data_IF_935890018002
#
_entry.id   IF_935890018002
#
_cell.length_a   1.000
_cell.length_b   1.000
_cell.length_c   1.000
_cell.angle_alpha   90.00
_cell.angle_beta   90.00
_cell.angle_gamma   90.00
#
_symmetry.space_group_name_H-M   'P 1'
#
loop_
_entity.id
_entity.type
_entity.pdbx_description
1 polymer ?
#
# COMPACT_ATOMS: atom_id res chain seq x y z
N UNK A 1 -44.46 -24.65 -65.42
CA UNK A 1 -42.92 -24.12 -64.89
C UNK A 1 -42.85 -23.97 -63.08
N UNK A 2 -41.69 -24.94 -62.88
CA UNK A 2 -41.64 -25.07 -61.68
C UNK A 2 -40.39 -24.55 -61.16
N UNK A 3 -40.60 -23.73 -60.14
CA UNK A 3 -39.79 -23.05 -59.37
C UNK A 3 -39.41 -23.79 -57.86
N UNK A 4 -37.77 -24.21 -58.20
CA UNK A 4 -37.17 -24.89 -57.03
C UNK A 4 -36.80 -24.09 -55.68
N UNK A 5 -37.36 -24.27 -54.68
CA UNK A 5 -36.47 -23.20 -53.60
C UNK A 5 -35.61 -24.32 -52.84
N UNK A 6 -34.04 -23.40 -52.90
CA UNK A 6 -33.13 -24.28 -51.92
C UNK A 6 -32.76 -23.84 -50.99
N UNK A 7 -32.60 -24.04 -49.81
CA UNK A 7 -32.35 -23.37 -48.39
C UNK A 7 -30.79 -23.36 -48.57
N UNK A 8 -30.52 -22.06 -48.01
CA UNK A 8 -29.10 -21.59 -47.71
C UNK A 8 -28.20 -22.15 -45.71
N UNK A 9 -27.82 -23.51 -45.65
CA UNK A 9 -27.62 -23.36 -44.20
C UNK A 9 -26.51 -22.11 -43.66
N UNK A 10 -26.65 -21.45 -42.81
CA UNK A 10 -25.98 -20.72 -41.79
C UNK A 10 -24.84 -21.47 -41.18
N UNK A 11 -23.79 -21.61 -40.93
CA UNK A 11 -22.73 -22.30 -40.71
C UNK A 11 -22.05 -21.58 -39.29
N UNK A 12 -22.68 -21.99 -38.48
CA UNK A 12 -22.08 -21.01 -36.87
C UNK A 12 -21.00 -21.46 -36.99
N UNK A 13 -19.91 -20.75 -36.38
CA UNK A 13 -18.39 -21.06 -35.97
C UNK A 13 -18.53 -20.43 -34.55
N UNK A 14 -18.24 -21.48 -33.68
CA UNK A 14 -17.81 -21.72 -32.37
C UNK A 14 -16.27 -21.16 -32.69
N UNK A 15 -16.01 -20.01 -31.94
CA UNK A 15 -14.71 -19.89 -31.41
C UNK A 15 -14.31 -20.16 -29.97
N UNK A 16 -13.46 -21.11 -29.92
CA UNK A 16 -12.97 -21.66 -28.77
C UNK A 16 -11.83 -20.53 -28.45
N UNK A 17 -12.29 -19.58 -27.08
CA UNK A 17 -11.04 -18.73 -27.14
C UNK A 17 -10.12 -19.52 -25.68
N UNK A 18 -9.10 -19.71 -26.48
CA UNK A 18 -7.96 -19.72 -25.85
C UNK A 18 -7.50 -18.75 -24.47
N UNK A 19 -8.19 -19.41 -22.85
CA UNK A 19 -7.54 -18.52 -22.16
C UNK A 19 -5.92 -18.75 -21.92
N UNK A 20 -5.39 -17.93 -22.62
CA UNK A 20 -4.46 -17.99 -22.11
C UNK A 20 -3.61 -16.91 -20.55
N UNK A 21 -3.12 -18.19 -19.76
CA UNK A 21 -2.62 -17.56 -18.33
C UNK A 21 -1.50 -16.67 -18.56
N UNK A 22 -2.04 -15.64 -18.55
CA UNK A 22 -0.69 -14.40 -18.47
C UNK A 22 -0.24 -14.31 -17.17
N UNK A 23 0.76 -14.76 -16.53
CA UNK A 23 1.30 -14.37 -15.08
C UNK A 23 1.08 -12.70 -14.77
N UNK A 24 0.12 -12.63 -13.83
CA UNK A 24 0.27 -11.00 -12.99
C UNK A 24 1.62 -10.58 -12.81
N UNK A 25 2.00 -9.39 -13.36
CA UNK A 25 3.56 -9.11 -13.07
C UNK A 25 3.59 -8.94 -11.41
N UNK A 26 3.99 -9.75 -11.11
CA UNK A 26 4.34 -9.45 -9.48
C UNK A 26 5.28 -8.18 -9.10
N UNK A 27 4.47 -7.50 -8.54
CA UNK A 27 5.40 -6.50 -7.73
C UNK A 27 6.47 -7.08 -6.87
N UNK A 28 7.94 -6.47 -7.13
CA UNK A 28 8.71 -7.39 -6.74
C UNK A 28 8.29 -6.84 -5.30
N UNK A 29 8.71 -7.76 -4.54
CA UNK A 29 8.45 -7.74 -3.04
C UNK A 29 9.82 -7.38 -2.75
N UNK A 30 9.59 -6.80 -1.66
CA UNK A 30 10.85 -5.76 -1.24
C UNK A 30 12.08 -6.81 -0.82
N UNK A 31 13.24 -6.50 -1.33
CA UNK A 31 14.11 -7.69 -1.73
C UNK A 31 14.96 -8.10 -0.01
N UNK A 32 15.04 -9.05 0.81
CA UNK A 32 15.23 -9.67 1.92
C UNK A 32 16.55 -8.79 2.52
N UNK A 33 17.37 -8.26 1.81
CA UNK A 33 18.23 -7.01 2.48
C UNK A 33 17.69 -5.99 2.81
N UNK A 34 16.48 -5.60 2.00
CA UNK A 34 16.03 -3.87 2.36
C UNK A 34 15.38 -4.07 3.68
N UNK A 35 15.35 -5.15 4.06
CA UNK A 35 14.40 -5.47 5.34
C UNK A 35 15.11 -6.43 6.33
N UNK A 36 16.40 -6.63 5.78
CA UNK A 36 17.13 -7.03 7.48
C UNK A 36 17.36 -6.22 8.35
N UNK A 37 16.68 -6.96 9.39
CA UNK A 37 17.11 -6.23 10.75
C UNK A 37 15.60 -5.75 11.26
N UNK A 38 14.82 -5.06 10.35
CA UNK A 38 13.29 -4.73 10.51
C UNK A 38 12.33 -5.43 11.07
N UNK A 39 11.42 -4.51 11.56
CA UNK A 39 10.30 -5.13 12.58
C UNK A 39 9.48 -4.14 13.47
N UNK A 40 8.48 -4.05 13.71
CA UNK A 40 7.96 -3.54 14.55
C UNK A 40 7.43 -3.15 15.83
N UNK A 41 8.01 -2.32 16.62
CA UNK A 41 7.26 -2.09 18.14
C UNK A 41 6.00 -1.08 17.82
N UNK A 42 4.51 -1.54 18.55
CA UNK A 42 3.45 -1.05 18.82
C UNK A 42 2.82 -0.39 19.97
N UNK A 43 3.04 0.89 20.11
CA UNK A 43 2.29 1.07 21.27
C UNK A 43 0.44 2.03 21.27
N UNK A 44 0.11 1.67 22.05
CA UNK A 44 -1.66 1.86 22.42
C UNK A 44 -1.80 3.30 22.52
N UNK A 45 -2.83 3.81 22.61
CA UNK A 45 -3.04 4.93 22.46
C UNK A 45 -2.71 5.88 24.00
N UNK A 46 -3.15 4.98 25.31
CA UNK A 46 -2.80 4.60 25.95
C UNK A 46 -1.32 4.65 26.63
N UNK A 47 -0.45 4.53 26.08
CA UNK A 47 1.03 4.54 26.07
C UNK A 47 1.65 3.30 26.26
N UNK A 48 0.73 2.27 26.53
CA UNK A 48 1.52 0.66 26.85
C UNK A 48 1.73 -0.07 25.57
N UNK A 49 3.14 -0.33 25.60
CA UNK A 49 3.30 -1.52 24.28
C UNK A 49 2.78 -2.56 24.43
N UNK A 50 2.59 -2.83 23.15
CA UNK A 50 1.17 -3.65 22.51
C UNK A 50 2.05 -5.06 22.96
N UNK A 51 3.17 -5.35 22.31
CA UNK A 51 4.24 -6.28 23.15
C UNK A 51 5.07 -5.68 24.18
N UNK A 52 4.16 -6.65 25.20
CA UNK A 52 5.76 -6.94 26.23
C UNK A 52 7.05 -7.66 25.83
N UNK A 53 8.02 -7.36 25.35
CA UNK A 53 9.41 -7.73 25.09
C UNK A 53 9.47 -8.75 26.84
N UNK A 54 8.86 -9.73 27.29
CA UNK A 54 8.51 -10.91 27.97
C UNK A 54 7.53 -11.82 28.33
N UNK A 55 7.23 -11.94 27.21
CA UNK A 55 6.18 -13.10 27.35
C UNK A 55 6.04 -14.10 26.11
N UNK A 56 7.05 -14.63 25.28
CA UNK A 56 6.42 -16.23 24.88
C UNK A 56 6.08 -16.22 25.65
N UNK A 57 4.99 -17.66 24.86
CA UNK A 57 4.14 -18.94 25.76
C UNK A 57 3.08 -18.13 26.29
N UNK A 58 1.75 -18.55 25.64
CA UNK A 58 0.60 -19.32 26.33
C UNK A 58 -0.78 -18.78 26.34
N UNK A 59 -1.79 -19.11 25.21
CA UNK A 59 -3.07 -19.82 26.00
C UNK A 59 -3.52 -19.87 23.88
N UNK A 60 -3.60 -20.61 23.07
CA UNK A 60 -4.43 -22.30 23.65
C UNK A 60 -5.68 -22.65 22.85
N UNK A 61 -5.50 -23.25 22.11
CA UNK A 61 -6.54 -23.93 21.18
C UNK A 61 -6.31 -24.75 19.68
N UNK A 62 -5.73 -25.91 19.55
CA UNK A 62 -5.78 -27.35 19.94
C UNK A 62 -6.17 -28.01 18.83
N UNK A 63 -5.11 -29.14 18.96
CA UNK A 63 -5.24 -29.90 17.82
C UNK A 63 -3.84 -30.83 17.66
N UNK A 64 -4.09 -32.30 17.68
CA UNK A 64 -2.92 -33.25 17.80
C UNK A 64 -2.30 -33.68 16.45
N UNK A 65 -1.11 -33.89 16.37
CA UNK A 65 -0.62 -34.21 15.42
C UNK A 65 0.74 -34.22 15.28
N UNK A 66 1.52 -35.20 15.50
CA UNK A 66 2.70 -35.68 15.72
C UNK A 66 3.75 -35.57 14.88
N UNK A 67 5.63 -35.50 15.15
CA UNK A 67 6.47 -36.09 13.93
C UNK A 67 6.86 -35.28 13.21
N UNK A 68 8.81 -34.74 13.52
CA UNK A 68 9.18 -34.29 12.62
C UNK A 68 10.19 -32.72 12.64
N UNK A 69 11.57 -32.99 13.00
CA UNK A 69 12.22 -31.88 13.60
C UNK A 69 12.33 -31.12 12.56
N UNK A 70 13.22 -29.43 12.60
CA UNK A 70 14.62 -28.99 11.80
C UNK A 70 13.79 -28.24 10.95
N UNK A 71 13.78 -26.91 11.64
CA UNK A 71 13.59 -25.45 10.76
C UNK A 71 13.04 -23.94 11.77
N UNK A 72 14.19 -23.15 11.58
CA UNK A 72 13.54 -22.02 12.86
C UNK A 72 12.58 -21.70 12.49
N UNK A 73 11.65 -21.04 12.79
CA UNK A 73 10.16 -20.42 13.02
C UNK A 73 10.36 -19.49 13.16
N UNK A 74 10.07 -18.53 11.84
CA UNK A 74 9.72 -17.18 12.27
C UNK A 74 8.54 -17.33 12.46
N UNK A 75 7.53 -16.91 13.59
CA UNK A 75 6.41 -17.07 14.60
C UNK A 75 5.87 -15.82 13.97
N UNK A 76 4.40 -16.30 13.04
CA UNK A 76 3.41 -15.03 13.21
C UNK A 76 2.94 -14.72 14.47
N UNK A 77 3.10 -13.63 15.31
CA UNK A 77 2.18 -12.77 16.13
C UNK A 77 1.10 -12.54 15.74
N UNK A 78 -0.03 -12.86 16.10
CA UNK A 78 -1.43 -12.65 15.85
C UNK A 78 -1.89 -11.96 17.95
N UNK A 79 -2.62 -10.82 17.38
CA UNK A 79 -2.71 -10.35 18.60
C UNK A 79 -4.39 -9.86 17.97
N UNK A 80 -5.88 -9.57 19.08
CA UNK A 80 -6.98 -9.16 19.00
C UNK A 80 -6.64 -7.93 19.94
N UNK A 81 -7.02 -7.02 19.55
CA UNK A 81 -6.69 -5.92 20.86
C UNK A 81 -8.16 -5.06 20.92
N UNK A 82 -8.54 -5.38 21.96
CA UNK A 82 -10.42 -5.35 22.41
C UNK A 82 -10.44 -3.46 21.95
N UNK A 83 -11.64 -3.33 21.76
CA UNK A 83 -12.02 -1.85 21.66
C UNK A 83 -12.27 -1.19 22.84
N UNK A 84 -12.21 -1.85 24.04
CA UNK A 84 -11.99 -0.88 25.14
C UNK A 84 -10.53 -0.07 25.60
N UNK A 85 -9.41 -1.03 24.92
CA UNK A 85 -8.25 -0.55 24.87
C UNK A 85 -7.72 0.67 23.79
N UNK A 86 -8.86 0.78 22.42
CA UNK A 86 -8.63 1.77 21.41
C UNK A 86 -9.64 2.97 21.63
N UNK A 87 -9.68 3.90 22.09
CA UNK A 87 -10.14 4.92 22.63
C UNK A 87 -10.86 5.11 21.18
N UNK A 88 -11.48 6.07 21.26
CA UNK A 88 -12.22 6.93 19.82
C UNK A 88 -11.01 7.68 19.54
N UNK A 89 -11.03 7.95 18.62
CA UNK A 89 -9.55 8.77 17.54
C UNK A 89 -8.09 8.47 18.26
N UNK A 90 -8.26 7.35 19.11
CA UNK A 90 -6.96 7.23 19.85
C UNK A 90 -5.84 7.03 18.45
N UNK A 91 -4.37 7.54 19.54
CA UNK A 91 -3.31 7.29 18.59
C UNK A 91 -2.11 6.06 18.32
N UNK A 92 -2.46 4.78 17.73
CA UNK A 92 -1.37 3.89 17.88
C UNK A 92 -0.58 4.24 17.18
N UNK A 93 0.88 4.22 18.03
CA UNK A 93 2.39 4.27 17.49
C UNK A 93 3.04 3.13 16.73
N UNK A 94 3.33 3.59 15.50
CA UNK A 94 4.05 1.80 15.00
C UNK A 94 5.27 2.43 14.60
N UNK A 95 6.09 1.87 15.12
CA UNK A 95 7.93 2.08 15.23
C UNK A 95 8.84 1.11 15.18
N UNK A 96 9.35 1.31 13.60
CA UNK A 96 10.11 0.15 12.96
C UNK A 96 11.60 0.74 13.44
N UNK A 97 12.26 0.07 12.71
CA UNK A 97 14.03 -0.20 11.99
C UNK A 97 14.02 1.12 11.05
N UNK A 98 13.23 1.11 10.01
CA UNK A 98 13.28 1.78 8.62
C UNK A 98 11.95 3.34 8.52
N UNK A 99 10.98 2.30 8.96
CA UNK A 99 10.11 3.28 8.91
C UNK A 99 9.42 3.83 10.12
N UNK A 100 8.96 4.72 9.90
CA UNK A 100 7.73 5.13 11.61
C UNK A 100 6.43 5.43 11.14
N UNK A 101 5.39 5.60 11.78
CA UNK A 101 4.10 6.10 11.46
C UNK A 101 2.82 6.18 12.48
N UNK A 102 1.83 7.20 12.67
CA UNK A 102 1.22 6.91 13.58
C UNK A 102 -0.10 6.59 12.75
N UNK A 103 -1.57 5.89 13.47
CA UNK A 103 -2.09 5.33 13.46
C UNK A 103 -3.58 5.97 13.99
N UNK A 104 -4.61 6.63 13.49
CA UNK A 104 -5.94 6.78 14.10
C UNK A 104 -6.78 5.78 14.31
N UNK A 105 -6.87 4.92 15.28
CA UNK A 105 -7.52 3.62 15.24
C UNK A 105 -8.99 3.53 15.08
N UNK A 106 -9.84 4.64 14.60
CA UNK A 106 -11.37 4.57 14.31
C UNK A 106 -10.86 5.20 12.85
N UNK A 107 -10.42 5.33 12.18
CA UNK A 107 -10.12 5.66 11.38
C UNK A 107 -9.63 5.14 9.94
N UNK A 108 -8.22 4.45 10.76
CA UNK A 108 -7.36 3.97 10.13
C UNK A 108 -6.35 5.00 9.38
N UNK A 109 -6.45 6.25 9.23
CA UNK A 109 -6.16 7.32 8.90
C UNK A 109 -3.84 6.90 9.91
N UNK A 110 -3.41 7.26 8.35
CA UNK A 110 -2.16 6.94 8.83
C UNK A 110 -1.54 8.91 8.88
N UNK A 111 -0.61 8.88 10.02
CA UNK A 111 0.12 10.05 10.20
C UNK A 111 1.53 10.14 10.02
N UNK A 112 2.11 11.43 10.00
CA UNK A 112 3.95 11.52 9.89
C UNK A 112 4.34 10.13 9.31
N UNK A 113 4.24 9.22 8.24
CA UNK A 113 5.12 8.11 7.54
C UNK A 113 6.42 8.71 7.32
N UNK A 114 7.28 8.07 8.05
CA UNK A 114 8.77 8.48 7.97
C UNK A 114 9.79 7.79 7.45
N UNK A 115 10.43 7.77 6.67
CA UNK A 115 11.77 6.89 6.36
C UNK A 115 12.59 7.40 7.28
N UNK A 116 13.55 6.56 7.96
CA UNK A 116 14.28 6.93 9.08
C UNK A 116 15.55 6.59 8.42
N UNK A 117 16.79 7.73 8.19
CA UNK A 117 18.15 7.10 7.88
C UNK A 117 18.50 6.57 8.85
N UNK A 118 19.08 5.10 8.40
CA UNK A 118 19.53 4.08 8.93
C UNK A 118 20.98 3.69 7.98
N UNK A 119 21.84 3.10 8.86
CA UNK A 119 23.08 2.77 7.74
C UNK A 119 22.66 1.09 7.18
N UNK A 120 22.20 1.19 6.27
CA UNK A 120 21.61 0.12 5.58
C UNK A 120 22.00 0.38 3.74
N UNK A 121 22.65 -0.68 3.11
CA UNK A 121 23.00 -0.42 2.05
C UNK A 121 22.02 0.35 0.91
N UNK A 122 20.74 -0.35 1.06
CA UNK A 122 19.93 -0.02 1.02
C UNK A 122 18.82 1.53 1.20
N UNK A 123 19.55 2.05 1.76
CA UNK A 123 19.21 3.76 2.23
C UNK A 123 19.01 4.47 1.14
N UNK A 124 17.88 5.13 0.73
CA UNK A 124 17.03 5.95 0.17
C UNK A 124 16.83 7.37 0.66
N UNK A 125 17.73 7.08 1.73
CA UNK A 125 17.54 8.68 2.87
C UNK A 125 18.57 9.71 2.31
N UNK A 126 19.79 8.91 2.33
CA UNK A 126 20.98 9.51 2.13
C UNK A 126 21.60 10.36 3.34
N UNK A 127 21.29 9.43 4.67
CA UNK A 127 21.24 9.72 5.89
C UNK A 127 20.32 11.06 6.73
N UNK A 128 19.43 11.51 6.07
CA UNK A 128 18.25 12.44 6.44
C UNK A 128 17.02 11.44 6.30
N UNK A 129 16.92 11.46 8.26
CA UNK A 129 15.23 11.32 8.11
C UNK A 129 14.25 12.14 7.39
N UNK A 130 13.29 11.79 6.49
CA UNK A 130 12.84 12.57 5.88
C UNK A 130 11.20 11.48 6.20
N UNK A 131 10.44 12.73 6.84
CA UNK A 131 8.55 12.66 6.75
C UNK A 131 8.15 12.69 5.04
N UNK A 132 8.03 11.07 4.36
CA UNK A 132 7.42 10.91 3.56
C UNK A 132 5.63 11.63 3.17
N UNK A 133 5.00 11.36 3.68
CA UNK A 133 3.69 11.44 4.12
C UNK A 133 3.09 12.54 5.24
N UNK A 134 3.08 13.39 5.59
CA UNK A 134 2.44 14.74 6.20
C UNK A 134 0.96 13.47 7.33
N UNK A 135 -0.31 12.48 6.00
CA UNK A 135 -1.12 12.01 6.02
C UNK A 135 -1.41 11.53 5.15
N UNK A 136 -1.86 10.26 5.65
CA UNK A 136 -2.75 9.45 4.64
C UNK A 136 -4.14 8.87 4.60
N UNK A 137 -5.26 9.82 4.33
CA UNK A 137 -6.22 9.34 5.55
C UNK A 137 -7.26 9.11 4.16
N UNK A 138 -8.22 8.17 4.96
CA UNK A 138 -9.77 7.87 4.40
C UNK A 138 -10.42 9.10 5.00
N UNK A 139 -11.42 9.44 4.14
CA UNK A 139 -12.83 10.44 4.01
C UNK A 139 -14.05 9.24 4.53
N UNK A 140 -13.65 9.17 5.78
CA UNK A 140 -15.13 8.14 6.03
C UNK A 140 -16.41 8.77 6.25
N UNK A 141 -16.16 10.12 6.52
CA UNK A 141 -17.18 10.71 7.06
C UNK A 141 -18.07 10.51 8.31
N UNK A 142 -19.26 10.13 8.23
CA UNK A 142 -20.02 9.85 9.70
C UNK A 142 -19.42 7.88 10.05
N UNK A 143 -18.85 7.53 8.83
CA UNK A 143 -18.74 5.85 9.36
C UNK A 143 -17.07 6.16 10.02
N UNK A 144 -17.31 4.82 11.06
CA UNK A 144 -16.46 4.30 11.68
C UNK A 144 -15.64 3.05 12.02
N UNK A 145 -14.75 2.94 12.38
CA UNK A 145 -14.27 1.55 12.76
C UNK A 145 -14.28 1.34 14.25
N UNK A 146 -14.72 2.19 14.62
CA UNK A 146 -15.22 1.52 16.24
C UNK A 146 -16.49 0.54 16.48
N UNK A 147 -16.04 0.01 17.55
CA UNK A 147 -17.02 -0.93 17.74
C UNK A 147 -16.11 -2.62 17.98
N UNK A 148 -15.53 -2.82 16.80
CA UNK A 148 -14.87 -4.26 16.69
C UNK A 148 -13.19 -4.09 17.48
N UNK A 149 -12.73 -5.26 17.82
CA UNK A 149 -11.50 -5.35 18.39
C UNK A 149 -10.51 -4.91 16.91
N UNK A 150 -9.71 -4.44 17.27
CA UNK A 150 -8.51 -4.66 16.10
C UNK A 150 -7.44 -5.51 16.23
N UNK A 151 -7.13 -6.13 15.12
CA UNK A 151 -6.42 -7.48 14.63
C UNK A 151 -5.02 -6.68 14.48
N UNK A 152 -3.60 -7.23 14.47
CA UNK A 152 -2.65 -7.00 14.98
C UNK A 152 -1.78 -8.56 14.25
N UNK A 153 -1.17 -8.15 13.36
CA UNK A 153 -0.50 -9.39 12.81
C UNK A 153 1.19 -8.98 12.35
N UNK A 154 2.04 -9.36 12.73
CA UNK A 154 3.41 -9.36 12.82
C UNK A 154 3.97 -10.65 12.58
N UNK A 155 5.07 -10.30 11.18
CA UNK A 155 5.40 -11.48 10.53
C UNK A 155 6.53 -11.33 9.57
N UNK A 156 7.46 -11.41 9.79
CA UNK A 156 8.90 -11.31 8.83
C UNK A 156 9.01 -9.64 8.63
N UNK A 157 8.97 -8.85 9.05
CA UNK A 157 9.05 -7.41 9.39
C UNK A 157 8.12 -7.07 8.72
N UNK A 158 6.61 -7.74 8.40
CA UNK A 158 5.69 -7.22 8.46
C UNK A 158 4.31 -7.07 9.40
N UNK A 159 3.64 -5.71 9.14
CA UNK A 159 2.24 -5.66 9.81
C UNK A 159 1.56 -5.49 9.38
N UNK A 160 0.48 -6.20 9.91
CA UNK A 160 -1.27 -6.08 9.81
C UNK A 160 -1.71 -5.27 10.87
N UNK A 161 -2.43 -4.26 10.44
CA UNK A 161 -3.51 -3.72 10.97
C UNK A 161 -4.62 -3.82 10.43
N UNK A 162 -5.95 -4.72 11.16
CA UNK A 162 -7.19 -5.24 10.35
C UNK A 162 -8.08 -4.41 11.41
N UNK A 163 -9.39 -3.59 11.16
CA UNK A 163 -10.31 -3.33 12.32
C UNK A 163 -11.57 -2.83 11.32
N UNK A 164 -12.91 -3.68 11.83
CA UNK A 164 -14.32 -3.93 11.39
C UNK A 164 -15.06 -2.68 11.84
N UNK A 165 -15.67 -1.71 11.52
CA UNK A 165 -16.82 -1.46 11.75
C UNK A 165 -17.79 -1.47 11.10
N UNK A 166 -19.34 -1.07 11.37
CA UNK A 166 -20.37 -1.52 11.08
C UNK A 166 -20.79 -2.47 9.64
N UNK A 167 -20.17 -1.04 8.90
CA UNK A 167 -20.63 -1.03 7.67
C UNK A 167 -19.26 -1.31 6.44
N UNK A 168 -18.20 -0.85 7.08
CA UNK A 168 -16.50 -1.18 6.67
C UNK A 168 -15.30 -1.45 7.09
N UNK A 169 -14.85 -2.74 6.63
CA UNK A 169 -13.27 -3.11 7.34
C UNK A 169 -12.38 -2.28 6.19
N UNK A 170 -11.31 -2.03 7.11
CA UNK A 170 -10.08 -1.49 6.58
C UNK A 170 -8.94 -2.57 7.25
N UNK A 171 -7.94 -2.49 6.41
CA UNK A 171 -6.59 -3.06 6.79
C UNK A 171 -5.20 -1.99 5.78
N UNK A 172 -4.76 -1.66 7.03
CA UNK A 172 -2.70 -1.73 6.70
C UNK A 172 -2.11 -2.79 6.13
N UNK A 173 -1.12 -2.54 5.45
CA UNK A 173 -0.24 -3.73 5.32
C UNK A 173 1.31 -2.77 5.28
N UNK A 174 1.96 -3.02 6.09
CA UNK A 174 3.71 -2.32 6.05
C UNK A 174 4.37 -3.21 6.24
N UNK A 175 5.45 -3.24 5.45
CA UNK A 175 7.00 -3.50 6.05
C UNK A 175 7.88 -2.87 5.78
N UNK A 176 8.74 -3.25 7.16
CA UNK A 176 9.72 -2.30 8.08
C UNK A 176 10.85 -2.67 7.08
N UNK A 177 11.04 -1.88 5.75
CA UNK A 177 12.20 -1.76 4.73
C UNK A 177 12.83 -0.20 4.23
N UNK A 178 13.95 -0.61 4.09
CA UNK A 178 14.41 0.68 3.58
C UNK A 178 14.04 0.82 2.38
N UNK A 179 13.34 0.46 0.93
CA UNK A 179 13.01 0.60 0.20
C UNK A 179 12.09 -1.05 0.19
N UNK A 180 11.24 -0.17 -1.11
CA UNK A 180 10.20 -1.10 -2.35
C UNK A 180 8.87 -1.01 -1.57
N UNK A 181 8.20 -2.21 -2.02
CA UNK A 181 6.69 -1.93 -1.34
C UNK A 181 6.96 -2.50 0.13
N UNK A 182 5.86 -1.04 0.27
CA UNK A 182 6.29 -0.75 1.95
C UNK A 182 4.60 -0.62 2.61
N UNK A 183 4.10 -0.31 2.44
CA UNK A 183 2.76 -0.03 2.45
C UNK A 183 1.65 -0.63 1.39
N UNK A 184 0.44 -0.60 2.10
CA UNK A 184 -0.92 -0.66 1.63
C UNK A 184 -1.87 -0.48 2.71
N UNK A 185 -3.07 0.69 2.01
CA UNK A 185 -4.46 0.48 3.00
C UNK A 185 -5.91 0.17 1.71
N UNK A 186 -6.53 -0.35 2.24
CA UNK A 186 -7.34 -1.58 1.55
C UNK A 186 -8.66 -1.09 2.42
N UNK A 187 -9.60 -0.81 2.42
CA UNK A 187 -11.22 -0.55 2.49
C UNK A 187 -12.20 -1.80 1.58
N UNK A 188 -12.80 -2.43 2.31
CA UNK A 188 -13.63 -3.54 2.66
C UNK A 188 -15.16 -3.19 3.24
N UNK A 189 -15.83 -2.66 1.52
CA UNK A 189 -17.24 -2.66 2.59
C UNK A 189 -18.31 -3.80 2.28
N UNK A 190 -19.66 -3.69 3.02
CA UNK A 190 -20.39 -4.83 3.18
C UNK A 190 -21.24 -4.60 1.80
N UNK A 191 -21.23 -3.49 0.77
CA UNK A 191 -21.40 -3.44 -0.68
C UNK A 191 -20.31 -3.50 -1.42
N UNK A 192 -20.25 -4.41 -2.45
CA UNK A 192 -19.54 -4.43 -3.51
C UNK A 192 -18.67 -2.53 -4.36
N UNK A 193 -20.26 -2.00 -4.04
CA UNK A 193 -19.73 -0.59 -5.48
C UNK A 193 -19.42 0.18 -4.04
N UNK A 194 -19.50 -0.09 -2.92
CA UNK A 194 -18.91 0.66 -1.94
C UNK A 194 -17.61 1.63 -1.95
N UNK A 195 -16.98 2.78 -2.01
CA UNK A 195 -16.02 4.00 -2.22
C UNK A 195 -15.57 4.64 -1.13
N UNK A 196 -14.07 4.51 -0.78
CA UNK A 196 -13.48 5.84 -0.12
C UNK A 196 -13.16 6.74 -0.68
N UNK A 197 -12.60 7.91 -0.15
CA UNK A 197 -11.85 8.75 -0.98
C UNK A 197 -10.54 8.84 -0.04
N UNK A 198 -9.40 8.70 -0.47
CA UNK A 198 -8.02 8.81 0.47
C UNK A 198 -7.73 9.92 0.12
N UNK A 199 -6.98 10.66 0.74
CA UNK A 199 -6.31 12.03 0.69
C UNK A 199 -4.73 11.80 1.12
N UNK A 200 -3.85 11.90 0.61
CA UNK A 200 -1.99 11.75 0.81
C UNK A 200 -2.02 12.92 0.51
N UNK A 201 -1.27 13.27 1.14
CA UNK A 201 -0.10 14.39 1.74
C UNK A 201 1.05 14.31 1.65
N UNK A 202 2.18 15.11 1.21
CA UNK A 202 3.40 14.80 0.87
C UNK A 202 3.64 15.13 2.44
N UNK A 203 5.05 14.91 2.77
CA UNK A 203 6.18 15.55 3.85
C UNK A 203 6.57 17.03 2.84
N UNK A 204 7.50 17.62 3.92
CA UNK A 204 7.74 19.50 3.76
C UNK A 204 8.58 18.50 2.71
N UNK A 205 9.59 17.87 2.70
CA UNK A 205 10.75 17.99 1.78
C UNK A 205 10.61 17.14 0.60
N UNK A 206 9.12 16.61 0.22
CA UNK A 206 8.62 15.71 -1.03
C UNK A 206 7.65 16.74 -1.39
N UNK A 207 7.58 16.34 -2.77
CA UNK A 207 6.95 16.78 -4.07
C UNK A 207 7.03 15.68 -5.10
N UNK A 208 5.56 15.71 -5.92
CA UNK A 208 5.17 15.01 -6.79
C UNK A 208 6.07 15.72 -7.95
N UNK A 209 6.11 15.04 -9.19
CA UNK A 209 6.97 15.23 -9.96
C UNK A 209 6.57 13.96 -11.23
N UNK A 210 6.47 14.80 -12.80
CA UNK A 210 6.89 13.82 -13.32
C UNK A 210 7.99 13.35 -13.66
N UNK A 211 8.32 11.76 -13.43
CA UNK A 211 9.19 11.34 -14.40
C UNK A 211 9.70 11.45 -15.49
N UNK A 212 10.84 12.13 -15.95
CA UNK A 212 11.13 12.46 -17.33
C UNK A 212 11.28 11.05 -18.56
N UNK A 213 11.54 9.84 -17.88
CA UNK A 213 11.75 8.86 -18.48
C UNK A 213 10.67 7.93 -18.46
N UNK A 214 9.70 8.23 -17.67
CA UNK A 214 8.14 7.27 -18.04
C UNK A 214 7.37 8.44 -18.34
N UNK A 215 7.14 9.36 -17.85
CA UNK A 215 5.76 10.16 -18.20
C UNK A 215 4.95 10.09 -17.06
N UNK A 216 5.37 9.15 -15.93
CA UNK A 216 4.69 8.76 -14.86
C UNK A 216 4.83 9.43 -13.78
N UNK A 217 3.80 10.01 -12.85
CA UNK A 217 3.73 11.43 -11.71
C UNK A 217 4.66 10.12 -10.78
N UNK A 218 5.99 10.22 -10.10
CA UNK A 218 6.32 9.96 -8.77
C UNK A 218 6.32 10.51 -7.46
N UNK A 219 6.82 10.79 -6.64
CA UNK A 219 7.05 11.36 -5.42
C UNK A 219 8.61 11.31 -5.12
N UNK A 220 9.17 12.79 -4.57
CA UNK A 220 10.29 12.20 -3.79
C UNK A 220 10.78 13.33 -3.41
N UNK A 221 12.41 13.57 -3.43
CA UNK A 221 13.14 14.99 -3.15
C UNK A 221 14.11 15.20 -3.98
N UNK A 222 14.97 15.83 -3.83
CA UNK A 222 15.83 16.61 -4.49
C UNK A 222 17.12 15.80 -4.76
N UNK A 223 17.40 14.32 -3.36
CA UNK A 223 18.24 14.11 -3.65
C UNK A 223 18.12 12.53 -4.15
N UNK A 224 18.08 11.22 -3.03
CA UNK A 224 18.11 9.53 -3.52
C UNK A 224 16.42 9.44 -3.21
N UNK A 225 15.26 9.76 -2.62
CA UNK A 225 14.08 9.48 -2.49
C UNK A 225 12.84 9.67 -3.37
N UNK A 226 12.93 8.26 -4.25
CA UNK A 226 12.02 8.19 -5.11
C UNK A 226 10.81 6.85 -4.57
N UNK A 227 9.59 7.22 -4.99
CA UNK A 227 8.34 6.68 -4.69
C UNK A 227 7.29 6.66 -5.86
N UNK A 228 6.76 5.95 -5.63
CA UNK A 228 5.52 6.29 -6.52
C UNK A 228 4.05 5.50 -5.93
N UNK A 229 2.45 6.53 -5.52
CA UNK A 229 1.63 5.75 -4.87
C UNK A 229 1.25 4.60 -6.31
N UNK A 230 0.85 3.50 -5.87
CA UNK A 230 0.07 2.51 -6.36
C UNK A 230 -0.87 1.91 -6.05
N UNK A 231 -1.83 2.60 -6.82
CA UNK A 231 -3.02 2.00 -6.64
C UNK A 231 -3.85 0.53 -7.21
N UNK A 232 -4.40 0.16 -6.97
CA UNK A 232 -5.49 -0.87 -7.37
C UNK A 232 -7.10 -0.78 -7.13
N UNK A 233 -7.87 -1.09 -8.55
CA UNK A 233 -8.93 -0.92 -8.39
C UNK A 233 -9.47 1.00 -7.76
N UNK A 234 -8.64 1.62 -7.75
CA UNK A 234 -8.71 2.84 -7.62
C UNK A 234 -8.66 4.14 -8.45
N UNK A 235 -9.45 5.40 -8.65
CA UNK A 235 -8.62 6.08 -9.43
C UNK A 235 -8.59 7.38 -8.57
N UNK A 236 -7.68 8.56 -8.93
CA UNK A 236 -7.06 9.58 -9.00
C UNK A 236 -8.38 10.35 -9.50
N UNK A 237 -8.57 11.50 -8.43
CA UNK A 237 -9.62 12.45 -8.61
C UNK A 237 -8.97 13.82 -8.91
N UNK A 238 -7.77 13.63 -7.70
CA UNK A 238 -7.22 15.42 -7.91
C UNK A 238 -5.34 14.96 -7.20
N UNK A 239 -4.95 16.14 -8.15
CA UNK A 239 -3.38 15.66 -8.13
C UNK A 239 -3.17 17.29 -7.63
N UNK A 240 -2.20 17.95 -6.75
CA UNK A 240 -1.76 19.13 -6.78
C UNK A 240 0.41 18.52 -6.75
N UNK A 241 1.04 19.57 -6.00
CA UNK A 241 2.23 19.43 -5.79
C UNK A 241 2.55 18.68 -4.74
N UNK A 242 1.54 18.38 -3.69
CA UNK A 242 2.14 17.90 -2.78
C UNK A 242 0.49 16.74 -2.40
N UNK A 243 -0.47 17.18 -2.15
CA UNK A 243 -1.63 16.45 -2.47
C UNK A 243 -2.39 15.51 -3.43
N UNK A 244 -2.59 14.61 -3.27
CA UNK A 244 -3.84 13.36 -4.29
C UNK A 244 -4.58 13.16 -3.31
N UNK A 245 -5.85 12.68 -4.24
CA UNK A 245 -7.30 12.33 -3.41
C UNK A 245 -7.31 10.92 -4.75
N UNK A 246 -7.54 9.78 -4.22
CA UNK A 246 -7.99 8.70 -5.09
C UNK A 246 -9.09 7.88 -4.71
N UNK A 247 -9.87 7.69 -5.23
CA UNK A 247 -11.22 7.20 -4.42
C UNK A 247 -10.90 5.52 -5.01
N UNK A 248 -11.37 4.78 -3.63
CA UNK A 248 -11.16 3.01 -3.59
C UNK A 248 -12.10 2.61 -3.67
N UNK A 249 -12.52 1.34 -4.68
CA UNK A 249 -13.72 0.57 -4.38
C UNK A 249 -13.48 -0.34 -3.41
N UNK A 250 -14.60 -1.08 -2.79
CA UNK A 250 -14.18 -1.76 -2.01
C UNK A 250 -13.34 -2.96 -2.64
N UNK A 251 -13.08 -3.71 -2.06
CA UNK A 251 -11.66 -4.78 -2.23
C UNK A 251 -10.70 -4.08 -2.95
N UNK A 252 -10.62 -2.80 -3.74
CA UNK A 252 -9.16 -2.47 -3.83
C UNK A 252 -8.24 -1.71 -2.81
N UNK A 253 -7.02 -1.29 -2.78
CA UNK A 253 -5.87 -0.61 -2.18
C UNK A 253 -5.29 0.65 -2.93
N UNK A 254 -4.82 1.35 -2.26
CA UNK A 254 -4.04 2.18 -2.23
C UNK A 254 -2.49 2.14 -1.43
N UNK A 255 -1.65 1.67 -2.19
CA UNK A 255 -0.19 1.45 -1.83
C UNK A 255 0.77 2.50 -1.91
N UNK A 256 1.95 2.04 -1.66
CA UNK A 256 2.95 3.09 -2.04
C UNK A 256 4.59 1.81 -2.11
N UNK A 257 4.98 2.37 -3.33
CA UNK A 257 6.42 1.57 -3.48
C UNK A 257 7.68 2.76 -3.75
N UNK A 258 8.47 2.55 -2.91
CA UNK A 258 10.04 3.16 -3.03
C UNK A 258 11.26 2.18 -3.85
N UNK A 259 12.33 3.63 -4.04
CA UNK A 259 13.44 3.11 -4.54
C UNK A 259 13.59 2.42 -5.89
N UNK A 260 13.88 1.55 -6.60
CA UNK A 260 13.98 0.39 -7.28
C UNK A 260 12.47 0.58 -7.75
N UNK A 261 11.70 -0.28 -6.86
CA UNK A 261 10.53 -0.80 -7.57
C UNK A 261 9.65 0.27 -7.83
N UNK A 262 10.13 1.65 -7.34
CA UNK A 262 9.25 2.96 -7.55
C UNK A 262 9.55 3.38 -9.32
N UNK A 263 10.45 2.61 -9.90
CA UNK A 263 11.29 2.54 -10.95
C UNK A 263 11.06 2.17 -12.00
N UNK A 264 11.05 0.58 -11.63
CA UNK A 264 10.98 -0.37 -12.06
C UNK A 264 10.50 -1.02 -13.62
N UNK A 265 9.68 -0.21 -14.14
CA UNK A 265 9.57 -0.27 -15.52
C UNK A 265 10.17 1.05 -16.15
N UNK A 266 12.11 1.47 -15.83
CA UNK A 266 12.52 2.89 -16.39
C UNK A 266 13.60 2.31 -16.72
N UNK A 267 14.27 2.45 -17.95
CA UNK A 267 15.71 2.31 -17.90
C UNK A 267 16.21 3.25 -17.27
N UNK A 268 17.86 2.61 -16.86
CA UNK A 268 18.90 3.51 -15.60
C UNK A 268 18.64 5.65 -16.36
N UNK A 269 18.78 5.86 -15.50
CA UNK A 269 19.33 7.38 -15.32
C UNK A 269 20.43 7.52 -16.05
N UNK A 270 19.73 8.53 -16.94
CA UNK A 270 21.30 8.88 -17.78
C UNK A 270 21.66 10.52 -17.28
N UNK A 271 23.25 10.30 -16.81
CA UNK A 271 23.92 11.57 -16.26
C UNK A 271 23.69 12.50 -17.10
N UNK A 272 22.65 13.72 -16.59
CA UNK A 272 22.89 14.69 -17.36
C UNK A 272 23.52 15.57 -17.08
N UNK A 273 24.98 15.59 -17.90
CA UNK A 273 25.75 16.63 -17.90
C UNK A 273 26.00 18.07 -18.25
N UNK A 274 25.03 18.80 -18.81
CA UNK A 274 25.07 19.83 -19.40
C UNK A 274 23.20 20.29 -19.92
N UNK A 275 23.43 21.25 -19.37
CA UNK A 275 21.59 21.94 -19.26
C UNK A 275 20.70 21.34 -18.49
N UNK A 276 20.44 20.61 -17.37
CA UNK A 276 20.02 19.69 -16.21
C UNK A 276 18.51 21.29 -16.08
N UNK A 277 17.79 21.48 -16.48
CA UNK A 277 16.61 22.24 -16.09
C UNK A 277 15.91 21.66 -15.39
N UNK A 278 15.61 22.21 -14.04
CA UNK A 278 14.86 21.82 -12.78
C UNK A 278 13.39 21.27 -13.18
N UNK A 279 13.39 20.39 -13.99
CA UNK A 279 11.96 19.85 -14.74
C UNK A 279 11.30 18.71 -13.47
N UNK A 280 10.53 19.92 -13.93
CA UNK A 280 9.13 18.59 -13.71
C UNK A 280 8.14 18.50 -12.06
N UNK A 281 8.58 19.60 -11.44
CA UNK A 281 7.26 19.39 -10.25
C UNK A 281 5.98 19.61 -11.03
N UNK A 282 4.99 18.59 -10.02
CA UNK A 282 3.62 19.12 -10.68
C UNK A 282 3.28 20.40 -9.83
N UNK A 283 2.61 21.41 -10.90
CA UNK A 283 2.44 22.85 -10.37
C UNK A 283 1.08 22.89 -10.61
N UNK A 284 0.68 23.52 -9.33
CA UNK A 284 -1.10 23.81 -9.34
C UNK A 284 -2.09 22.88 -8.87
N UNK A 285 -3.12 22.83 -8.84
CA UNK A 285 -3.96 21.98 -8.62
C UNK A 285 -4.48 21.80 -9.84
N UNK A 286 -4.63 20.41 -10.10
CA UNK A 286 -5.67 19.63 -11.51
C UNK A 286 -6.94 18.45 -10.72
N UNK A 287 -8.00 18.73 -10.96
CA UNK A 287 -8.62 17.96 -11.19
C UNK A 287 -8.37 16.76 -12.36
N UNK A 288 -8.61 16.05 -12.37
CA UNK A 288 -9.03 15.01 -12.98
C UNK A 288 -9.85 13.95 -13.71
N UNK A 289 -10.01 14.80 -15.26
CA UNK A 289 -11.15 15.29 -15.80
C UNK A 289 -11.71 13.14 -16.13
N UNK A 290 -11.02 12.59 -16.25
CA UNK A 290 -11.21 11.15 -16.33
C UNK A 290 -10.80 10.15 -15.33
N UNK A 291 -11.35 9.39 -14.12
CA UNK A 291 -11.02 8.95 -13.58
C UNK A 291 -10.47 7.11 -14.38
N UNK A 292 -9.28 7.43 -14.60
CA UNK A 292 -8.31 6.13 -14.93
C UNK A 292 -8.41 4.66 -14.19
N UNK A 293 -9.74 3.94 -13.99
CA UNK A 293 -9.31 2.75 -13.53
C UNK A 293 -7.99 2.35 -14.17
N UNK A 294 -6.69 1.78 -13.38
CA UNK A 294 -6.01 1.37 -14.35
C UNK A 294 -6.20 0.01 -14.49
N UNK A 295 -6.93 0.14 -15.24
CA UNK A 295 -7.09 -1.16 -16.09
C UNK A 295 -5.64 -1.68 -16.75
N UNK A 296 -4.68 -2.56 -16.14
CA UNK A 296 -3.98 -3.10 -16.66
C UNK A 296 -4.18 -3.30 -18.12
N UNK A 297 -3.59 -2.28 -19.10
CA UNK A 297 -4.12 -2.81 -20.82
C UNK A 297 -3.31 -3.40 -21.24
N UNK A 298 -3.17 -4.85 -21.56
CA UNK A 298 -3.07 -5.05 -22.68
C UNK A 298 -2.97 -4.52 -23.96
N UNK A 299 -1.68 -4.09 -24.11
CA UNK A 299 -1.80 -3.62 -25.81
C UNK A 299 -0.34 -4.43 -26.24
N UNK A 300 -0.91 -4.97 -27.21
CA UNK A 300 0.23 -5.63 -28.69
C UNK A 300 1.11 -6.80 -27.91
#
# INVERSE_FOLDING_TARGET
>A
MRLSIRPRAFGALLSFGFCALFGVPTSHAANSTACQGGGFVLTLPNGTPLFNVNSASGSGSGGSGGGGGGGGNGGETRVEVPSSRLPSHGILKVRGTYIEFDVDVSTLAVYNYTLKATNNPLDITGGVTTVLFTRKEPLLGAVTLDGSSMRVELKDGTLRLIREGQTLKMKIQAKDCAQGGIFQLEPEWATETGTVDFVHTLGPAVFYFTNPYTGKINFGNSNLIRGKDSPQVAAKLVQDERETIWRVTSGGRMGGVLGEDAIENSPPASECTKNCQAQNRVHGRYEVPDPVYESDGDDD
#
